data_IF_189552037020
#
_entry.id   IF_189552037020
#
_cell.length_a   1.000
_cell.length_b   1.000
_cell.length_c   1.000
_cell.angle_alpha   90.00
_cell.angle_beta   90.00
_cell.angle_gamma   90.00
#
_symmetry.space_group_name_H-M   'P 1'
#
loop_
_entity.id
_entity.type
_entity.pdbx_description
1 polymer ?
#
# COMPACT_ATOMS: atom_id res chain seq x y z
N UNK A 1 -1.26 0.68 -16.07
CA UNK A 1 -0.57 1.97 -17.60
C UNK A 1 0.66 2.79 -17.64
N UNK A 2 1.65 2.73 -18.36
CA UNK A 2 2.67 2.98 -17.99
C UNK A 2 1.91 4.98 -17.40
N UNK A 3 1.29 5.99 -18.00
CA UNK A 3 1.41 7.04 -18.19
C UNK A 3 0.13 7.46 -16.71
N UNK A 4 -0.21 6.38 -15.73
CA UNK A 4 -1.01 7.01 -15.22
C UNK A 4 -0.81 7.38 -14.00
N UNK A 5 -1.31 8.18 -13.03
CA UNK A 5 -0.71 8.96 -11.68
C UNK A 5 -1.02 7.25 -10.71
N UNK A 6 0.54 7.19 -9.92
CA UNK A 6 0.82 6.35 -9.40
C UNK A 6 0.52 7.00 -7.46
N UNK A 7 -0.09 6.06 -7.21
CA UNK A 7 -0.24 6.27 -5.65
C UNK A 7 0.42 5.18 -4.56
N UNK A 8 1.31 4.89 -3.62
CA UNK A 8 1.96 4.18 -2.72
C UNK A 8 1.28 4.22 -1.02
N UNK A 9 0.97 3.38 -1.08
CA UNK A 9 0.33 3.19 0.99
C UNK A 9 1.78 1.92 0.99
N UNK A 10 2.02 2.16 2.36
CA UNK A 10 2.36 1.00 3.32
C UNK A 10 2.33 1.05 4.57
N UNK A 11 1.71 -0.28 4.80
CA UNK A 11 1.78 -0.81 6.07
C UNK A 11 2.85 -1.38 6.65
N UNK A 12 3.22 -1.19 8.00
CA UNK A 12 4.35 -1.75 8.70
C UNK A 12 4.17 -2.63 9.74
N UNK A 13 4.80 -3.85 9.56
CA UNK A 13 4.76 -4.66 10.61
C UNK A 13 5.41 -4.23 11.88
N UNK A 14 4.89 -4.08 13.22
CA UNK A 14 4.94 -4.11 13.88
C UNK A 14 6.20 -4.83 15.15
N UNK A 15 7.31 -5.04 14.75
CA UNK A 15 8.27 -6.08 15.61
C UNK A 15 7.82 -6.90 17.23
N UNK A 16 6.69 -5.81 17.65
CA UNK A 16 6.62 -6.50 18.79
C UNK A 16 5.25 -7.30 18.76
N UNK A 17 5.24 -7.56 17.42
CA UNK A 17 3.82 -8.38 16.75
C UNK A 17 4.91 -9.74 16.14
N UNK A 18 5.37 -10.90 17.14
CA UNK A 18 6.08 -11.93 16.31
C UNK A 18 5.45 -12.18 15.12
N UNK A 19 5.34 -11.84 13.77
CA UNK A 19 5.03 -12.43 12.43
C UNK A 19 3.96 -11.60 12.03
N UNK A 20 4.66 -10.36 12.41
CA UNK A 20 4.00 -9.05 11.51
C UNK A 20 4.81 -8.90 10.17
N UNK A 21 3.47 -8.41 8.91
CA UNK A 21 4.57 -8.29 7.82
C UNK A 21 4.04 -6.80 7.41
N UNK A 22 5.35 -6.49 6.67
CA UNK A 22 5.27 -4.99 6.17
C UNK A 22 4.70 -5.20 4.88
N UNK A 23 3.67 -4.38 4.58
CA UNK A 23 3.17 -4.57 2.96
C UNK A 23 3.24 -2.89 2.70
N UNK A 24 4.05 -2.93 1.28
CA UNK A 24 3.52 -1.65 0.07
C UNK A 24 2.61 -2.37 -0.78
N UNK A 25 1.82 -1.50 -1.18
CA UNK A 25 1.12 -1.62 -2.35
C UNK A 25 1.02 -0.45 -3.37
N UNK A 26 1.27 -0.20 -4.46
CA UNK A 26 0.84 0.83 -5.42
C UNK A 26 0.01 0.39 -6.44
N UNK A 27 -0.75 1.42 -6.37
CA UNK A 27 -1.67 1.74 -7.54
C UNK A 27 -1.78 2.92 -8.79
N UNK A 28 -2.19 2.45 -9.85
CA UNK A 28 -2.70 3.60 -10.86
C UNK A 28 -3.94 4.07 -10.48
N UNK A 29 -4.01 5.28 -11.04
CA UNK A 29 -5.22 5.90 -11.74
C UNK A 29 -5.56 5.88 -12.71
N UNK A 30 -6.43 5.19 -13.34
CA UNK A 30 -7.11 6.19 -14.57
C UNK A 30 -8.00 7.53 -14.29
N UNK A 31 -7.61 8.63 -14.71
CA UNK A 31 -7.74 9.76 -14.69
C UNK A 31 -9.35 9.82 -15.29
N UNK A 32 -9.74 9.04 -16.42
CA UNK A 32 -10.54 9.52 -17.15
C UNK A 32 -11.93 8.91 -16.80
N UNK A 33 -12.06 7.39 -16.27
CA UNK A 33 -12.52 6.23 -15.38
C UNK A 33 -13.08 6.22 -14.05
N UNK A 34 -11.77 6.87 -13.05
CA UNK A 34 -11.42 6.31 -12.00
C UNK A 34 -11.16 4.68 -11.44
N UNK A 35 -10.69 3.63 -12.41
CA UNK A 35 -10.28 2.53 -12.19
C UNK A 35 -8.91 2.52 -11.61
N UNK A 36 -9.00 2.20 -10.39
CA UNK A 36 -7.85 1.43 -10.05
C UNK A 36 -7.11 0.41 -10.62
N UNK A 37 -5.51 0.29 -10.81
CA UNK A 37 -4.90 -0.40 -11.29
C UNK A 37 -4.16 -0.86 -10.63
N UNK A 38 -3.92 -1.88 -9.63
CA UNK A 38 -2.39 -2.56 -8.66
C UNK A 38 -1.42 -2.83 -10.03
N UNK A 39 -0.12 -2.16 -9.45
CA UNK A 39 1.26 -2.09 -10.32
C UNK A 39 2.02 -2.55 -9.58
N UNK A 40 2.24 -2.78 -8.06
CA UNK A 40 3.25 -3.24 -7.36
C UNK A 40 2.71 -3.72 -6.08
N UNK A 41 2.86 -4.79 -5.76
CA UNK A 41 2.34 -5.54 -4.46
C UNK A 41 3.80 -6.33 -3.79
N UNK A 42 3.96 -5.95 -2.64
CA UNK A 42 5.32 -6.47 -2.05
C UNK A 42 4.44 -6.48 -0.75
N UNK A 43 5.28 -7.81 -0.23
CA UNK A 43 4.85 -8.36 1.30
C UNK A 43 6.16 -8.56 1.74
N UNK A 44 6.46 -9.02 2.99
CA UNK A 44 7.86 -9.54 3.36
C UNK A 44 7.65 -9.07 5.19
N UNK A 45 8.52 -9.97 5.77
CA UNK A 45 9.17 -9.80 6.88
C UNK A 45 10.57 -9.33 6.69
N UNK A 46 10.73 -7.76 6.90
CA UNK A 46 11.77 -6.70 6.80
C UNK A 46 11.85 -6.11 7.61
N UNK A 47 13.37 -6.11 8.37
CA UNK A 47 13.69 -4.95 8.95
C UNK A 47 13.54 -3.74 8.75
N UNK A 48 13.56 -3.08 9.74
CA UNK A 48 13.17 -1.11 9.09
C UNK A 48 14.00 -1.05 7.83
N UNK A 49 15.21 -1.12 8.08
CA UNK A 49 16.38 -0.89 6.32
C UNK A 49 15.93 -0.99 5.57
N UNK A 50 15.05 -2.92 5.60
CA UNK A 50 14.98 -3.39 4.58
C UNK A 50 13.59 -2.92 4.14
N UNK A 51 12.68 -2.36 4.66
CA UNK A 51 11.36 -1.67 4.60
C UNK A 51 11.98 -0.93 3.87
N UNK A 52 12.42 0.63 4.27
CA UNK A 52 13.17 1.21 3.79
C UNK A 52 13.70 0.93 2.13
N UNK A 53 14.48 0.10 2.17
CA UNK A 53 15.23 -0.45 0.62
C UNK A 53 14.12 -0.99 -0.19
N UNK A 54 12.82 -1.47 0.58
CA UNK A 54 11.73 -1.90 -0.49
C UNK A 54 10.97 -0.98 -1.35
N UNK A 55 10.46 0.17 0.07
CA UNK A 55 10.12 1.43 -0.85
C UNK A 55 10.79 2.29 -1.71
N UNK A 56 12.08 2.30 -1.84
CA UNK A 56 12.92 3.44 -2.17
C UNK A 56 13.15 2.28 -3.89
N UNK A 57 13.13 0.85 -4.16
CA UNK A 57 13.04 0.24 -5.43
C UNK A 57 11.73 0.34 -5.96
N UNK A 58 10.64 0.34 -4.92
CA UNK A 58 9.42 1.10 -5.99
C UNK A 58 8.82 2.68 -5.98
N UNK A 59 9.42 3.14 -5.55
CA UNK A 59 9.87 4.53 -5.46
C UNK A 59 10.51 4.95 -7.36
N UNK A 60 11.74 4.30 -7.31
CA UNK A 60 12.85 3.89 -8.49
C UNK A 60 11.96 3.36 -10.02
N UNK A 61 11.17 2.64 -9.39
CA UNK A 61 10.35 1.90 -10.64
C UNK A 61 9.01 2.42 -10.77
N UNK A 62 8.12 3.05 -9.76
CA UNK A 62 6.68 3.59 -10.03
C UNK A 62 6.39 5.07 -10.05
N UNK A 63 7.58 5.84 -9.70
CA UNK A 63 7.52 7.05 -9.26
C UNK A 63 6.40 7.72 -8.80
N UNK A 64 5.77 7.11 -7.55
CA UNK A 64 4.52 7.75 -7.45
C UNK A 64 4.63 9.08 -7.06
N UNK A 65 3.18 9.58 -7.18
CA UNK A 65 2.95 11.20 -6.62
C UNK A 65 2.46 11.14 -5.04
N UNK A 66 2.34 10.40 -4.63
CA UNK A 66 2.50 10.46 -3.04
C UNK A 66 2.51 8.97 -2.43
N UNK A 67 3.49 8.96 -1.32
CA UNK A 67 3.59 7.44 -0.43
C UNK A 67 2.89 7.71 0.78
N UNK A 68 1.89 7.02 1.09
CA UNK A 68 1.45 7.33 2.42
C UNK A 68 1.90 5.82 3.45
N UNK A 69 2.47 6.40 4.86
CA UNK A 69 2.72 5.13 5.75
C UNK A 69 1.45 5.43 6.95
N UNK A 70 1.31 4.65 7.69
CA UNK A 70 0.79 4.11 8.55
C UNK A 70 0.63 5.05 10.19
N UNK A 71 1.65 5.62 10.06
CA UNK A 71 2.65 6.11 11.62
C UNK A 71 4.05 7.27 11.20
N UNK A 72 3.26 8.28 11.68
CA UNK A 72 4.19 9.51 11.46
C UNK A 72 5.72 9.39 12.34
N UNK A 73 5.54 8.76 13.62
CA UNK A 73 6.89 8.18 14.23
C UNK A 73 7.78 6.98 13.16
N UNK A 74 7.04 6.51 12.48
CA UNK A 74 7.87 6.05 11.49
C UNK A 74 8.04 6.59 10.26
N UNK A 75 7.84 7.64 9.76
CA UNK A 75 7.68 8.25 8.95
C UNK A 75 8.92 8.98 8.56
N UNK A 76 9.59 9.60 9.73
CA UNK A 76 10.86 9.71 10.11
C UNK A 76 11.94 9.35 9.91
N UNK A 77 12.01 8.26 10.91
CA UNK A 77 12.84 6.70 10.85
C UNK A 77 13.03 6.50 9.14
N UNK A 78 11.83 6.46 8.23
CA UNK A 78 11.98 6.00 7.07
C UNK A 78 12.99 6.71 6.49
N UNK A 79 12.92 8.34 6.37
CA UNK A 79 13.92 9.13 5.93
C UNK A 79 15.11 9.26 6.47
N UNK A 80 15.25 9.55 7.61
CA UNK A 80 16.72 8.90 8.11
C UNK A 80 17.10 7.77 7.10
N UNK A 81 16.45 6.52 7.01
CA UNK A 81 16.77 5.39 6.51
C UNK A 81 17.07 5.66 4.83
N UNK A 82 16.87 6.23 4.45
CA UNK A 82 16.70 6.46 2.60
C UNK A 82 17.79 7.51 2.67
N UNK A 83 17.89 8.47 3.72
CA UNK A 83 18.93 9.46 3.71
C UNK A 83 20.33 8.92 3.18
N UNK A 84 20.61 8.00 4.48
CA UNK A 84 21.78 6.79 4.55
C UNK A 84 21.75 5.89 3.52
N UNK A 85 20.99 5.77 2.94
CA UNK A 85 21.11 4.52 1.98
C UNK A 85 21.53 5.84 -0.39
N UNK A 86 20.89 6.64 0.29
CA UNK A 86 20.59 7.58 -1.06
C UNK A 86 21.13 8.61 -0.82
N UNK A 87 21.46 9.23 0.52
CA UNK A 87 22.44 10.50 0.14
C UNK A 87 21.96 11.59 0.14
N UNK A 88 20.35 12.00 0.72
CA UNK A 88 19.50 12.90 0.17
C UNK A 88 18.40 12.90 -0.79
N UNK A 89 17.90 11.72 -1.17
CA UNK A 89 16.69 11.35 -1.83
C UNK A 89 15.67 11.71 -1.48
N UNK A 90 14.68 13.02 -1.65
CA UNK A 90 14.02 13.13 -1.00
C UNK A 90 12.73 12.12 -1.16
N UNK A 91 11.79 11.80 -0.44
CA UNK A 91 10.80 10.66 -1.00
C UNK A 91 9.45 11.27 -0.69
N UNK A 92 8.46 11.33 -1.55
CA UNK A 92 7.26 12.09 -1.19
C UNK A 92 6.18 11.12 -0.18
N UNK A 93 6.81 11.34 0.90
CA UNK A 93 6.31 10.49 1.96
C UNK A 93 5.53 11.58 2.84
N UNK A 94 3.97 10.73 2.94
CA UNK A 94 3.16 11.58 4.47
C UNK A 94 2.55 10.10 5.59
N UNK A 95 2.45 10.75 6.54
CA UNK A 95 2.23 10.12 7.59
C UNK A 95 0.22 10.17 7.88
N UNK A 96 -0.27 8.98 7.92
CA UNK A 96 -1.38 8.62 8.18
C UNK A 96 -1.98 8.36 9.78
N UNK A 97 -2.41 9.25 10.21
CA UNK A 97 -2.33 8.78 11.59
C UNK A 97 -3.49 8.08 12.17
N UNK A 98 -3.28 6.53 12.43
CA UNK A 98 -4.37 5.83 12.68
C UNK A 98 -5.04 5.30 14.24
N UNK A 99 -4.92 6.53 15.01
CA UNK A 99 -5.06 6.17 16.38
C UNK A 99 -6.35 6.32 17.17
N UNK A 100 -7.16 6.98 16.82
CA UNK A 100 -8.65 6.98 16.61
C UNK A 100 -8.91 6.23 15.49
N UNK A 101 -8.77 5.68 14.69
CA UNK A 101 -8.73 5.05 13.23
C UNK A 101 -8.98 3.83 12.66
N UNK A 102 -8.78 2.78 14.01
CA UNK A 102 -9.37 1.76 13.60
C UNK A 102 -11.00 1.59 13.12
N UNK A 103 -11.58 2.82 14.00
CA UNK A 103 -13.17 2.93 13.46
C UNK A 103 -13.47 3.46 12.24
N UNK A 104 -12.26 3.89 11.43
CA UNK A 104 -11.89 4.44 9.81
C UNK A 104 -11.66 3.67 9.24
N UNK A 105 -10.98 2.69 9.71
CA UNK A 105 -10.52 1.25 8.64
C UNK A 105 -11.63 0.12 8.77
N UNK A 106 -12.38 0.48 10.12
CA UNK A 106 -13.82 -0.78 9.92
C UNK A 106 -14.80 0.49 9.02
N UNK A 107 -14.68 1.42 8.51
CA UNK A 107 -15.86 2.45 7.86
C UNK A 107 -15.11 2.10 6.19
N UNK A 108 -13.78 2.30 6.54
CA UNK A 108 -12.97 2.73 5.04
C UNK A 108 -12.56 1.32 4.08
N UNK A 109 -12.53 0.18 4.64
CA UNK A 109 -12.91 -1.31 4.02
C UNK A 109 -13.79 -1.41 3.14
N UNK A 110 -14.69 -1.30 4.09
CA UNK A 110 -16.25 -1.09 3.59
C UNK A 110 -16.16 -0.33 2.06
N UNK A 111 -15.57 1.50 2.10
CA UNK A 111 -15.39 2.09 0.53
C UNK A 111 -14.80 1.27 0.26
N UNK A 112 -13.52 0.53 0.06
CA UNK A 112 -12.95 -0.25 -1.32
C UNK A 112 -13.74 -1.56 -1.68
N UNK A 113 -14.90 -2.02 -0.88
CA UNK A 113 -15.73 -2.93 -0.82
C UNK A 113 -16.96 -2.13 -1.53
N UNK A 114 -17.31 -1.13 -1.64
CA UNK A 114 -18.14 -0.81 -2.67
C UNK A 114 -17.18 -0.32 -3.99
N UNK A 115 -16.56 0.04 -4.05
CA UNK A 115 -15.59 0.77 -5.34
C UNK A 115 -14.92 -1.08 -5.94
N UNK A 116 -14.94 -1.81 -4.98
CA UNK A 116 -14.70 -3.46 -5.96
C UNK A 116 -15.94 -3.79 -6.66
N UNK A 117 -17.33 -3.77 -5.94
CA UNK A 117 -18.88 -3.44 -6.47
C UNK A 117 -18.63 -2.87 -7.38
N UNK A 118 -18.36 -1.89 -7.79
CA UNK A 118 -18.24 -0.95 -8.88
C UNK A 118 -17.51 -0.94 -9.95
N UNK A 119 -16.60 -2.17 -9.96
CA UNK A 119 -15.55 -2.26 -10.57
C UNK A 119 -14.48 -1.26 -10.86
N UNK A 120 -14.43 -0.85 -10.27
CA UNK A 120 -13.78 0.41 -9.67
C UNK A 120 -12.40 0.08 -9.72
N UNK A 121 -11.52 -0.62 -9.65
CA UNK A 121 -10.66 -1.78 -9.25
C UNK A 121 -10.44 -2.59 -10.09
N UNK A 122 -9.34 -2.81 -10.92
CA UNK A 122 -8.52 -4.13 -11.74
C UNK A 122 -7.42 -5.10 -11.17
N UNK A 123 -8.65 -5.80 -10.57
CA UNK A 123 -8.26 -7.13 -10.11
C UNK A 123 -7.48 -8.16 -11.25
N UNK A 124 -6.07 -8.22 -10.69
CA UNK A 124 -5.15 -8.56 -11.98
C UNK A 124 -5.82 -10.17 -11.51
N UNK A 125 -5.86 -11.16 -13.01
CA UNK A 125 -5.78 -12.17 -13.18
C UNK A 125 -4.73 -13.27 -13.59
N UNK A 126 -4.19 -13.34 -12.95
CA UNK A 126 -2.50 -14.21 -13.75
C UNK A 126 -3.08 -15.72 -13.57
N UNK A 127 -4.02 -16.34 -13.87
CA UNK A 127 -4.27 -17.88 -13.61
C UNK A 127 -3.31 -18.83 -12.68
N UNK A 128 -3.13 -18.10 -11.29
CA UNK A 128 -2.30 -18.74 -10.53
C UNK A 128 -3.39 -19.82 -9.77
N UNK A 129 -2.66 -20.96 -9.57
CA UNK A 129 -3.18 -21.89 -8.48
C UNK A 129 -3.45 -21.51 -6.96
N UNK A 130 -4.36 -22.20 -6.59
CA UNK A 130 -5.14 -22.10 -4.99
C UNK A 130 -3.89 -22.13 -3.96
N UNK A 131 -2.97 -22.76 -4.40
CA UNK A 131 -1.84 -22.62 -3.26
C UNK A 131 -0.41 -21.91 -3.51
N UNK A 132 -1.00 -20.79 -4.74
CA UNK A 132 0.23 -19.42 -5.05
C UNK A 132 0.16 -18.74 -3.77
N UNK A 133 1.04 -17.92 -3.40
CA UNK A 133 1.90 -17.19 -2.06
C UNK A 133 1.72 -15.88 -2.49
N UNK A 134 2.19 -15.89 -4.07
CA UNK A 134 2.87 -14.67 -4.40
C UNK A 134 2.02 -13.68 -3.68
N UNK A 135 2.12 -12.05 -3.88
CA UNK A 135 1.53 -10.85 -3.04
C UNK A 135 0.40 -10.97 -3.25
N UNK A 136 0.08 -10.96 -4.67
CA UNK A 136 -1.21 -10.48 -5.50
C UNK A 136 -2.40 -11.75 -5.11
N UNK A 137 -1.92 -12.88 -4.96
CA UNK A 137 -2.52 -13.99 -4.44
C UNK A 137 -2.67 -14.09 -3.08
N UNK A 138 -1.94 -13.56 -2.06
CA UNK A 138 -2.41 -13.26 -0.82
C UNK A 138 -3.08 -12.18 -0.88
N UNK A 139 -2.96 -11.02 -1.37
CA UNK A 139 -3.85 -9.76 -1.84
C UNK A 139 -5.43 -10.35 -1.81
N UNK A 140 -5.07 -11.29 -2.93
CA UNK A 140 -7.04 -11.53 -3.08
C UNK A 140 -7.70 -11.93 -2.22
N UNK A 141 -6.64 -13.00 -1.49
CA UNK A 141 -7.50 -13.77 -0.60
C UNK A 141 -8.04 -12.69 1.09
N UNK A 142 -7.27 -11.80 1.43
CA UNK A 142 -6.97 -11.00 2.04
C UNK A 142 -8.67 -10.17 1.75
N UNK A 143 -9.17 -10.07 0.54
CA UNK A 143 -10.14 -9.29 -0.07
C UNK A 143 -11.12 -10.35 0.32
N UNK A 144 -10.64 -11.52 0.34
CA UNK A 144 -12.07 -12.77 0.45
C UNK A 144 -12.79 -12.28 1.59
N UNK A 145 -11.80 -12.91 2.62
CA UNK A 145 -11.86 -13.64 3.74
C UNK A 145 -12.02 -12.18 4.68
N UNK A 146 -11.93 -11.02 4.32
CA UNK A 146 -12.05 -10.06 5.80
C UNK A 146 -13.24 -10.21 6.26
N UNK A 147 -13.67 -9.93 7.29
CA UNK A 147 -12.86 -9.36 7.94
C UNK A 147 -11.83 -10.87 8.93
N UNK A 148 -11.69 -11.91 8.47
CA UNK A 148 -11.08 -12.67 9.04
C UNK A 148 -9.61 -13.16 8.45
N UNK A 149 -8.63 -13.23 9.34
CA UNK A 149 -7.05 -12.78 8.59
C UNK A 149 -6.20 -12.13 8.88
N UNK A 150 -5.40 -12.31 8.12
CA UNK A 150 -4.23 -10.89 7.92
C UNK A 150 -5.09 -10.11 7.36
N UNK A 151 -4.89 -8.81 7.45
CA UNK A 151 -4.89 -7.04 6.86
C UNK A 151 -4.17 -6.68 6.34
N UNK A 152 -2.37 -6.71 6.94
CA UNK A 152 -1.64 -5.94 6.13
C UNK A 152 -1.53 -5.56 4.78
N UNK A 153 -2.04 -6.19 3.68
CA UNK A 153 -2.08 -6.15 2.37
C UNK A 153 -3.53 -5.01 2.04
N UNK A 154 -4.57 -5.71 2.53
CA UNK A 154 -5.53 -4.66 2.24
C UNK A 154 -5.23 -2.93 3.18
N UNK A 155 -4.78 -2.91 4.23
CA UNK A 155 -4.04 -1.60 5.12
C UNK A 155 -3.08 -0.80 4.07
N UNK A 156 -2.62 -1.69 3.69
CA UNK A 156 -1.64 -1.02 2.35
C UNK A 156 -2.44 -0.26 1.21
N UNK A 157 -3.40 -0.66 0.93
CA UNK A 157 -4.17 -0.95 -0.24
C UNK A 157 -5.10 0.50 -0.03
N UNK A 158 -5.76 0.31 1.36
CA UNK A 158 -6.45 1.39 1.70
C UNK A 158 -5.73 2.50 1.97
N UNK A 159 -4.40 2.26 2.39
CA UNK A 159 -3.23 3.54 2.35
C UNK A 159 -3.08 4.55 1.01
N UNK A 160 -2.92 3.52 0.00
CA UNK A 160 -2.68 4.04 -1.25
C UNK A 160 -3.74 4.65 -2.29
N UNK A 161 -5.01 4.08 -1.80
CA UNK A 161 -6.46 4.96 -2.20
C UNK A 161 -6.55 6.28 -1.32
N UNK A 162 -6.37 6.06 -0.23
CA UNK A 162 -6.32 7.22 0.83
C UNK A 162 -5.22 8.48 -0.35
N UNK A 163 -4.26 7.86 -0.12
CA UNK A 163 -3.65 9.23 -1.33
C UNK A 163 -3.74 9.62 -2.45
N UNK A 164 -4.27 8.58 -3.03
CA UNK A 164 -5.03 8.45 -4.69
C UNK A 164 -6.11 9.75 -4.01
N UNK A 165 -6.87 9.31 -3.20
CA UNK A 165 -7.92 10.67 -2.59
C UNK A 165 -7.67 11.82 -3.04
N UNK A 166 -6.43 12.28 -1.30
CA UNK A 166 -6.15 13.32 -1.48
C UNK A 166 -5.26 14.08 -2.30
N UNK A 167 -4.98 13.69 -3.07
CA UNK A 167 -4.09 14.33 -3.83
C UNK A 167 -4.14 13.90 -5.44
N UNK A 168 -4.94 12.64 -5.95
CA UNK A 168 -5.97 13.00 -6.94
C UNK A 168 -7.50 13.22 -7.29
N UNK A 169 -8.00 14.08 -6.20
CA UNK A 169 -9.14 14.54 -6.53
C UNK A 169 -8.16 16.20 -6.27
N UNK A 170 -8.28 16.59 -7.52
CA UNK A 170 -7.73 17.81 -8.24
C UNK A 170 -9.22 18.52 -9.29
#
# INVERSE_FOLDING_TARGET
PPDFPRFTGMDLGSARKGGAQTAIFTLALDPENLVRWPTDIRVGHWSGPDSARQLLEVYKKEQPFAIFVENNAYQGTLAEWIEEIEGGMELPIFGFYTGSQKFDLEMGLPGVALQMEKKLWKVPDLGHGPSCQCPVCQWREELQNHPIGSRDILMSQWLADRACKKEGAG
#
